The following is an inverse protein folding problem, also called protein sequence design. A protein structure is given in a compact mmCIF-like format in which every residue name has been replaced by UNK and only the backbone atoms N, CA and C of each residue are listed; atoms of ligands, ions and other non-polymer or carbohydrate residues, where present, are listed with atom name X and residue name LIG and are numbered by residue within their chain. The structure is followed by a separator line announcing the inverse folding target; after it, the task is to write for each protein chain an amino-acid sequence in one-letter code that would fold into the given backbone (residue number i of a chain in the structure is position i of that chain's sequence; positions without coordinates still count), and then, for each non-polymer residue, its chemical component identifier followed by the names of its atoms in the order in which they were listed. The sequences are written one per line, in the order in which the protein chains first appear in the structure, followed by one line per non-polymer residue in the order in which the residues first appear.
data_IF_294711350930
#
_entry.id   IF_294711350930
#
_cell.length_a   1.000
_cell.length_b   1.000
_cell.length_c   1.000
_cell.angle_alpha   90.00
_cell.angle_beta   90.00
_cell.angle_gamma   90.00
#
_symmetry.space_group_name_H-M   'P 1'
#
loop_
_entity.id
_entity.type
_entity.pdbx_description
1 polymer ?
#
# COMPACT_ATOMS: atom_id res chain seq x y z
N UNK A 1 -25.34 1.72 -2.81
CA UNK A 1 -24.31 2.91 -2.03
C UNK A 1 -22.77 2.57 -2.87
N UNK A 2 -22.07 3.42 -3.99
CA UNK A 2 -20.82 3.31 -4.52
C UNK A 2 -19.80 3.86 -3.60
N UNK A 3 -18.93 2.75 -3.18
CA UNK A 3 -18.12 3.16 -2.80
C UNK A 3 -16.35 3.49 -3.70
N UNK A 4 -16.60 4.94 -3.22
CA UNK A 4 -14.97 5.83 -3.85
C UNK A 4 -14.04 5.43 -3.35
N UNK A 5 -12.96 4.75 -4.30
CA UNK A 5 -11.39 4.63 -4.25
C UNK A 5 -11.02 4.98 -2.84
N UNK A 6 -10.12 5.14 -1.71
CA UNK A 6 -9.36 5.68 -0.51
C UNK A 6 -10.92 5.54 0.12
N UNK A 7 -11.54 5.75 -0.11
CA UNK A 7 -12.90 6.55 1.22
C UNK A 7 -13.20 5.07 1.84
N UNK A 8 -13.52 4.69 3.27
CA UNK A 8 -14.07 3.67 3.95
C UNK A 8 -15.91 4.52 4.71
N UNK A 9 -16.73 4.55 3.66
CA UNK A 9 -17.94 4.90 4.47
C UNK A 9 -17.58 6.54 3.94
N UNK A 10 -17.96 7.38 5.09
CA UNK A 10 -17.56 8.66 5.17
C UNK A 10 -15.72 9.40 5.45
N UNK A 11 -15.47 8.29 5.65
CA UNK A 11 -13.91 8.85 6.56
C UNK A 11 -12.91 8.06 5.72
N UNK A 12 -11.58 8.60 5.66
CA UNK A 12 -10.33 8.42 4.50
C UNK A 12 -10.96 9.84 3.44
N UNK A 13 -9.62 9.22 2.42
CA UNK A 13 -9.77 9.86 1.17
C UNK A 13 -7.99 10.25 1.63
N UNK A 14 -7.35 11.78 0.91
CA UNK A 14 -6.55 12.40 0.67
C UNK A 14 -6.57 13.67 0.98
N UNK A 15 -6.34 14.06 1.94
CA UNK A 15 -6.21 15.45 2.33
C UNK A 15 -4.81 15.69 2.74
N UNK A 16 -3.96 16.48 1.44
CA UNK A 16 -2.93 16.69 1.11
C UNK A 16 -2.65 17.95 0.34
N UNK A 17 -1.48 18.71 0.49
CA UNK A 17 -1.19 19.65 -0.75
C UNK A 17 -1.24 18.67 -1.70
N UNK A 18 -1.22 19.94 -2.87
CA UNK A 18 -1.51 19.24 -4.26
C UNK A 18 0.38 18.50 -4.69
N UNK A 19 1.43 19.49 -4.31
CA UNK A 19 2.78 18.84 -4.52
C UNK A 19 3.07 17.20 -3.93
N UNK A 20 1.75 17.26 -3.12
CA UNK A 20 2.08 15.61 -2.98
C UNK A 20 1.75 14.18 -3.81
N UNK A 21 0.29 15.06 -4.20
CA UNK A 21 -0.36 13.93 -4.67
C UNK A 21 0.47 13.02 -6.07
N UNK A 22 1.28 13.83 -6.42
CA UNK A 22 1.94 12.60 -7.92
C UNK A 22 2.93 11.86 -6.59
N UNK A 23 3.77 11.96 -5.83
CA UNK A 23 4.37 10.75 -4.98
C UNK A 23 3.47 9.96 -3.86
N UNK A 24 1.80 10.22 -4.04
CA UNK A 24 1.09 9.46 -3.54
C UNK A 24 0.95 8.33 -4.49
N UNK A 25 0.31 9.06 -5.46
CA UNK A 25 -0.14 8.11 -7.19
C UNK A 25 0.85 7.03 -7.39
N UNK A 26 2.55 7.44 -7.40
CA UNK A 26 3.60 6.86 -7.76
C UNK A 26 3.62 5.18 -6.68
N UNK A 27 3.54 5.81 -4.82
CA UNK A 27 3.52 5.06 -4.05
C UNK A 27 2.06 3.99 -3.99
N UNK A 28 1.27 4.53 -4.52
CA UNK A 28 0.12 3.68 -4.94
C UNK A 28 -0.23 2.47 -5.98
N UNK A 29 0.87 3.22 -6.67
CA UNK A 29 1.04 1.83 -8.19
C UNK A 29 1.63 1.17 -7.76
N UNK A 30 3.30 1.62 -6.90
CA UNK A 30 4.73 0.54 -6.86
C UNK A 30 4.04 -0.43 -5.75
N UNK A 31 3.13 0.05 -4.68
CA UNK A 31 2.35 -1.10 -3.83
C UNK A 31 1.34 -2.16 -4.94
N UNK A 32 0.84 -1.34 -5.47
CA UNK A 32 0.08 -2.39 -6.27
C UNK A 32 0.38 -3.76 -7.16
N UNK A 33 1.69 -3.02 -7.68
CA UNK A 33 2.64 -4.03 -8.38
C UNK A 33 3.12 -5.09 -7.52
N UNK A 34 3.65 -4.28 -6.45
CA UNK A 34 4.59 -5.00 -5.27
C UNK A 34 3.94 -6.00 -4.51
N UNK A 35 2.25 -5.77 -4.20
CA UNK A 35 1.46 -6.79 -3.29
C UNK A 35 1.38 -8.23 -4.54
N UNK A 36 1.57 -7.93 -5.90
CA UNK A 36 1.08 -8.93 -6.69
C UNK A 36 2.35 -9.77 -7.16
N UNK A 37 3.34 -9.27 -6.78
CA UNK A 37 4.90 -9.89 -6.43
C UNK A 37 5.33 -10.66 -6.24
N UNK A 38 5.18 -12.40 -6.44
CA UNK A 38 5.87 -13.53 -5.71
C UNK A 38 7.45 -13.44 -4.68
N UNK A 39 8.08 -12.79 -5.71
CA UNK A 39 9.32 -12.36 -5.18
C UNK A 39 9.59 -11.23 -4.11
N UNK A 40 8.72 -10.08 -3.94
CA UNK A 40 8.39 -9.13 -3.05
C UNK A 40 7.38 -9.38 -2.13
N UNK A 41 6.63 -10.59 -1.68
CA UNK A 41 6.17 -11.90 -0.87
C UNK A 41 6.98 -12.43 -0.39
N UNK A 42 7.54 -13.62 -0.87
CA UNK A 42 8.86 -14.36 0.10
C UNK A 42 9.79 -13.62 0.42
N UNK A 43 10.23 -12.02 -0.02
CA UNK A 43 11.20 -11.46 0.79
C UNK A 43 10.77 -11.07 1.99
N UNK A 44 9.05 -10.57 1.84
CA UNK A 44 8.46 -9.66 3.11
C UNK A 44 8.44 -10.81 3.62
N UNK A 45 8.13 -12.30 3.62
CA UNK A 45 7.44 -13.62 4.40
C UNK A 45 8.90 -14.07 5.16
N UNK A 46 10.22 -14.00 4.19
CA UNK A 46 11.47 -14.41 4.84
C UNK A 46 11.98 -13.28 6.04
N UNK A 47 11.84 -11.88 6.06
CA UNK A 47 12.00 -11.19 6.55
C UNK A 47 11.29 -11.29 8.05
N UNK A 48 9.72 -11.60 7.99
CA UNK A 48 8.60 -11.92 8.24
C UNK A 48 9.25 -13.11 9.72
N UNK A 49 9.80 -13.84 9.21
CA UNK A 49 10.08 -15.56 9.94
C UNK A 49 11.77 -14.86 10.75
N UNK A 50 12.26 -14.55 10.13
CA UNK A 50 14.21 -14.33 10.60
C UNK A 50 14.42 -13.65 11.02
N UNK A 51 13.66 -12.08 11.08
CA UNK A 51 14.42 -10.89 11.67
C UNK A 51 13.06 -10.59 12.48
N UNK A 52 12.03 -10.43 12.02
CA UNK A 52 10.70 -10.07 13.15
C UNK A 52 10.31 -10.97 14.17
N UNK A 53 10.65 -12.12 13.78
CA UNK A 53 10.39 -13.48 14.31
C UNK A 53 8.97 -14.03 14.73
N UNK A 54 8.05 -13.73 13.57
CA UNK A 54 6.84 -13.42 13.20
C UNK A 54 6.81 -14.95 12.53
N UNK A 55 6.17 -16.44 13.72
CA UNK A 55 6.16 -17.43 13.26
C UNK A 55 5.38 -17.61 12.06
#
# INVERSE_FOLDING_TARGET
MTSTPGLYGTYGGRYVPETLIPALDDLEAGWRDARTDESFQAELDELGRNFAGRP
#
